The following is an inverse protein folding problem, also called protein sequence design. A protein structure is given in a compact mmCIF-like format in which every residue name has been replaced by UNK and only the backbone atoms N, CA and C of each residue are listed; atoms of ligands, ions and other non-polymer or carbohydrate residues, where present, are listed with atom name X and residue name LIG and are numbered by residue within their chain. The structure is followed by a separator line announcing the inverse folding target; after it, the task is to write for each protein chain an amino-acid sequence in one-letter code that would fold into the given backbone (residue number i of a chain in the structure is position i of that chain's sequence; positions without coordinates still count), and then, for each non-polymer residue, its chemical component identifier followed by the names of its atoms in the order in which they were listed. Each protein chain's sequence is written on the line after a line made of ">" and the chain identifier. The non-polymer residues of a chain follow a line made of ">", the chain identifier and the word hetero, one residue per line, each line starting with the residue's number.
data_IF_077507137760
#
_entry.id   IF_077507137760
#
_cell.length_a   1.000
_cell.length_b   1.000
_cell.length_c   1.000
_cell.angle_alpha   90.00
_cell.angle_beta   90.00
_cell.angle_gamma   90.00
#
_symmetry.space_group_name_H-M   'P 1'
#
loop_
_entity.id
_entity.type
_entity.pdbx_description
1 polymer ?
#
# COMPACT_ATOMS: atom_id res chain seq x y z
N UNK A 1 19.37 -15.77 -45.31
CA UNK A 1 18.10 -15.34 -44.88
C UNK A 1 17.68 -15.54 -43.57
N UNK A 2 17.95 -15.18 -42.59
CA UNK A 2 17.57 -14.57 -41.59
C UNK A 2 16.34 -13.89 -41.48
N UNK A 3 14.82 -14.79 -41.52
CA UNK A 3 13.63 -14.14 -40.36
C UNK A 3 13.82 -13.51 -39.29
N UNK A 4 13.75 -12.24 -39.04
CA UNK A 4 13.90 -12.02 -37.96
C UNK A 4 13.09 -12.85 -36.67
N UNK A 5 13.33 -13.15 -35.70
CA UNK A 5 12.48 -13.45 -34.20
C UNK A 5 11.74 -12.65 -33.63
N UNK A 6 10.29 -12.47 -34.20
CA UNK A 6 10.05 -11.08 -33.08
C UNK A 6 9.57 -11.72 -31.61
N UNK A 7 10.40 -11.57 -30.83
CA UNK A 7 9.65 -11.82 -29.80
C UNK A 7 8.65 -10.89 -28.37
N UNK A 8 7.72 -11.73 -28.30
CA UNK A 8 6.42 -10.23 -27.38
C UNK A 8 5.63 -9.86 -28.86
N UNK A 9 5.63 -9.78 -29.99
CA UNK A 9 4.83 -9.54 -30.76
C UNK A 9 3.04 -10.03 -30.35
N UNK A 10 1.99 -9.13 -30.16
CA UNK A 10 1.10 -9.53 -30.57
C UNK A 10 -0.24 -8.48 -31.62
N UNK A 11 -0.54 -9.32 -32.54
CA UNK A 11 -0.85 -8.29 -33.77
C UNK A 11 0.42 -7.55 -33.93
N UNK A 12 -0.44 -6.24 -34.01
CA UNK A 12 0.16 -5.15 -34.29
C UNK A 12 1.48 -4.01 -33.38
N UNK A 13 0.75 -5.13 -32.55
CA UNK A 13 1.60 -4.48 -31.33
C UNK A 13 2.62 -5.14 -30.25
N UNK A 14 3.25 -4.99 -29.11
CA UNK A 14 3.81 -5.66 -27.83
C UNK A 14 2.88 -6.33 -27.03
N UNK A 15 3.38 -6.99 -26.39
CA UNK A 15 3.02 -7.91 -25.15
C UNK A 15 3.45 -6.42 -23.99
N UNK A 16 1.91 -6.30 -23.20
CA UNK A 16 2.62 -5.28 -22.29
C UNK A 16 2.36 -6.03 -20.37
N UNK A 17 3.96 -6.29 -20.60
CA UNK A 17 4.42 -7.26 -19.57
C UNK A 17 6.34 -7.63 -19.81
N UNK A 18 6.79 -7.83 -18.81
CA UNK A 18 7.80 -8.04 -18.79
C UNK A 18 8.05 -9.86 -18.88
N UNK A 19 8.44 -10.20 -20.01
CA UNK A 19 8.99 -11.82 -20.26
C UNK A 19 10.33 -12.10 -19.41
N UNK A 20 9.89 -12.74 -18.21
CA UNK A 20 11.23 -13.34 -17.61
C UNK A 20 12.52 -14.58 -18.28
N UNK A 21 11.90 -15.29 -18.74
CA UNK A 21 12.46 -16.64 -19.69
C UNK A 21 12.02 -16.79 -20.89
N UNK A 22 12.66 -16.93 -21.61
CA UNK A 22 12.86 -17.53 -23.35
C UNK A 22 13.33 -18.72 -23.53
N UNK A 23 13.18 -19.68 -24.15
CA UNK A 23 14.00 -20.56 -24.80
C UNK A 23 13.85 -21.23 -26.11
N UNK A 24 14.40 -21.13 -27.37
CA UNK A 24 14.52 -21.57 -28.74
C UNK A 24 14.64 -22.89 -28.43
N UNK A 25 14.70 -24.18 -28.92
CA UNK A 25 14.98 -25.69 -29.00
C UNK A 25 14.83 -26.06 -30.51
N UNK A 26 15.98 -26.12 -31.52
CA UNK A 26 16.18 -26.95 -32.40
C UNK A 26 15.86 -28.15 -32.61
N UNK A 27 15.40 -28.69 -31.30
CA UNK A 27 14.78 -30.06 -31.32
C UNK A 27 13.23 -29.77 -30.94
N UNK A 28 12.79 -31.27 -31.16
CA UNK A 28 11.20 -31.52 -30.25
C UNK A 28 11.64 -31.98 -28.80
N UNK A 29 10.53 -31.02 -27.81
CA UNK A 29 10.61 -31.71 -26.76
C UNK A 29 9.58 -33.02 -26.08
N UNK A 30 9.80 -33.60 -25.74
CA UNK A 30 9.02 -34.68 -24.75
C UNK A 30 8.67 -33.82 -23.65
N UNK A 31 7.00 -34.84 -23.92
CA UNK A 31 6.73 -34.44 -22.21
C UNK A 31 7.86 -34.37 -20.86
N UNK A 32 8.49 -35.26 -21.22
CA UNK A 32 9.77 -35.18 -20.27
C UNK A 32 10.74 -34.42 -19.99
N UNK A 33 10.81 -33.81 -21.00
CA UNK A 33 11.52 -32.60 -21.31
C UNK A 33 11.16 -31.35 -20.68
N UNK A 34 9.89 -31.36 -20.98
CA UNK A 34 9.03 -29.58 -20.50
C UNK A 34 8.92 -29.81 -19.37
N UNK A 35 8.33 -31.07 -18.72
CA UNK A 35 8.47 -31.41 -16.84
C UNK A 35 10.09 -30.77 -16.51
N UNK A 36 11.29 -31.52 -17.15
CA UNK A 36 12.42 -31.07 -16.34
C UNK A 36 12.76 -29.54 -16.67
N UNK A 37 12.04 -28.86 -17.96
CA UNK A 37 12.85 -27.56 -18.04
C UNK A 37 12.31 -26.41 -17.55
N UNK A 38 10.68 -26.47 -17.47
CA UNK A 38 9.63 -26.42 -16.71
C UNK A 38 10.41 -25.52 -15.25
N UNK A 39 11.29 -26.03 -13.67
CA UNK A 39 11.04 -25.76 -12.95
C UNK A 39 12.56 -24.52 -13.09
N UNK A 40 13.28 -24.76 -14.41
CA UNK A 40 14.71 -24.04 -14.59
C UNK A 40 14.37 -22.55 -15.13
N UNK A 41 13.04 -22.26 -15.88
CA UNK A 41 12.09 -21.21 -15.78
C UNK A 41 11.24 -20.97 -14.98
N UNK A 42 10.84 -21.50 -14.37
CA UNK A 42 9.70 -20.90 -13.04
C UNK A 42 10.70 -20.00 -12.55
N UNK A 43 9.87 -18.36 -12.90
CA UNK A 43 10.36 -17.26 -12.09
C UNK A 43 10.70 -18.04 -10.74
N UNK A 44 12.29 -17.68 -10.60
CA UNK A 44 12.34 -17.99 -8.55
C UNK A 44 11.70 -16.51 -8.65
N UNK A 45 10.70 -16.34 -7.74
CA UNK A 45 10.14 -15.22 -7.17
C UNK A 45 11.36 -15.31 -5.80
N UNK A 46 12.24 -14.73 -6.31
CA UNK A 46 12.78 -14.14 -4.93
C UNK A 46 11.77 -13.68 -4.05
N UNK A 47 11.31 -14.31 -2.66
CA UNK A 47 10.35 -13.29 -2.00
C UNK A 47 11.01 -11.73 -1.89
N UNK A 48 10.26 -10.93 -2.03
CA UNK A 48 10.42 -9.95 -2.23
C UNK A 48 11.44 -9.73 -0.28
N UNK A 49 13.02 -9.01 -0.45
CA UNK A 49 13.34 -9.03 1.16
C UNK A 49 13.37 -7.43 0.80
N UNK A 50 13.29 -6.68 1.87
CA UNK A 50 13.17 -5.58 2.03
C UNK A 50 14.43 -5.37 1.90
N UNK A 51 14.74 -3.97 1.98
CA UNK A 51 16.51 -3.89 2.06
C UNK A 51 17.25 -4.27 2.91
N UNK A 52 16.13 -3.73 4.12
CA UNK A 52 16.53 -3.72 5.76
C UNK A 52 15.10 -4.33 6.73
N UNK A 53 15.20 -4.94 7.73
CA UNK A 53 14.16 -5.32 8.94
C UNK A 53 13.58 -4.30 8.97
N UNK A 54 14.52 -2.99 9.10
CA UNK A 54 13.59 -1.67 9.48
C UNK A 54 14.25 -0.46 9.07
N UNK A 55 13.08 0.61 9.03
CA UNK A 55 13.56 2.18 8.39
C UNK A 55 12.95 2.84 9.31
N UNK A 56 13.91 3.93 9.30
CA UNK A 56 13.46 5.36 10.31
C UNK A 56 13.12 6.72 9.33
N UNK A 57 12.22 7.18 10.08
CA UNK A 57 11.94 8.31 9.69
C UNK A 57 12.51 9.46 10.02
N UNK A 58 12.35 10.93 9.89
CA UNK A 58 12.59 12.43 9.94
C UNK A 58 13.04 12.52 11.25
N UNK A 59 11.77 11.92 12.20
CA UNK A 59 11.95 12.15 13.69
C UNK A 59 12.73 10.96 14.23
N UNK A 60 13.89 10.07 13.88
CA UNK A 60 14.18 9.20 14.07
C UNK A 60 13.10 7.50 15.01
N UNK A 61 12.04 8.11 14.32
CA UNK A 61 11.13 6.46 14.94
C UNK A 61 11.03 5.46 14.08
N UNK A 62 11.74 4.42 14.86
CA UNK A 62 11.34 3.08 14.05
C UNK A 62 10.41 2.09 13.45
N UNK A 63 10.48 1.76 12.43
CA UNK A 63 9.77 1.19 11.85
C UNK A 63 9.83 -0.32 11.59
N UNK A 64 9.44 -1.59 11.86
CA UNK A 64 9.45 -3.13 11.14
C UNK A 64 8.89 -2.75 9.69
N UNK A 65 9.49 -2.93 8.57
CA UNK A 65 9.46 -3.58 7.10
C UNK A 65 8.81 -5.14 7.27
N UNK A 66 7.63 -4.99 5.94
CA UNK A 66 7.33 -6.17 5.94
C UNK A 66 7.35 -6.37 4.17
N UNK A 67 7.65 -7.66 3.72
CA UNK A 67 7.23 -8.15 2.18
C UNK A 67 6.11 -8.73 2.20
N UNK A 68 5.41 -8.37 1.37
CA UNK A 68 4.25 -8.54 0.89
C UNK A 68 4.15 -8.58 -0.57
N UNK A 69 3.79 -9.85 -1.48
CA UNK A 69 3.80 -10.71 -2.91
C UNK A 69 5.35 -9.98 -3.38
N UNK A 70 5.45 -8.23 -4.12
CA UNK A 70 6.66 -8.19 -4.44
C UNK A 70 7.13 -6.59 -4.01
N UNK A 71 6.31 -6.34 -3.01
CA UNK A 71 6.78 -5.06 -2.49
C UNK A 71 6.79 -5.10 -0.86
N UNK A 72 8.03 -4.23 -0.42
CA UNK A 72 8.03 -3.75 0.98
C UNK A 72 7.78 -2.58 1.48
N UNK A 73 6.73 -3.06 2.72
CA UNK A 73 5.37 -2.17 3.51
C UNK A 73 6.09 -1.98 4.75
N UNK A 74 6.36 -0.69 5.38
CA UNK A 74 5.94 -0.49 6.83
C UNK A 74 5.17 -1.07 7.54
N UNK A 75 5.70 -1.27 8.83
CA UNK A 75 4.70 -2.50 9.31
C UNK A 75 3.70 -2.04 10.65
N UNK A 76 4.08 -0.80 10.44
CA UNK A 76 3.17 0.34 11.71
C UNK A 76 3.23 1.85 10.90
N UNK A 77 1.68 2.32 11.49
CA UNK A 77 1.57 3.31 10.82
C UNK A 77 2.43 4.55 11.11
N UNK A 78 2.90 5.41 9.77
CA UNK A 78 3.56 6.35 9.99
C UNK A 78 3.55 7.75 11.31
N UNK A 79 3.90 8.11 11.88
CA UNK A 79 4.11 9.07 13.28
C UNK A 79 5.47 10.00 13.54
N UNK A 80 5.66 10.86 12.07
CA UNK A 80 6.67 12.06 11.78
C UNK A 80 6.19 12.85 12.10
N UNK A 81 6.12 14.13 12.84
CA UNK A 81 6.10 15.63 12.55
C UNK A 81 5.76 16.08 13.81
N UNK A 82 5.29 17.01 13.77
CA UNK A 82 4.78 18.05 15.28
C UNK A 82 3.26 17.97 15.16
N UNK A 83 2.76 17.44 16.54
CA UNK A 83 1.00 17.73 16.39
C UNK A 83 0.76 18.65 16.73
N UNK A 84 -0.44 19.00 15.94
CA UNK A 84 -1.59 19.98 16.01
C UNK A 84 -2.74 19.52 16.79
N UNK A 85 -3.57 20.52 16.95
CA UNK A 85 -5.19 20.29 17.53
C UNK A 85 -5.76 20.23 15.96
N UNK A 86 -6.96 19.54 15.95
CA UNK A 86 -7.64 19.43 14.78
C UNK A 86 -8.60 20.71 14.50
N UNK A 87 -8.78 21.64 15.73
CA UNK A 87 -9.15 22.58 15.13
C UNK A 87 -8.45 23.48 14.07
N UNK A 88 -7.08 23.52 14.11
CA UNK A 88 -6.08 23.74 12.80
C UNK A 88 -5.92 22.99 11.91
N UNK A 89 -5.77 23.24 10.32
CA UNK A 89 -5.55 22.61 9.31
C UNK A 89 -4.24 22.57 9.41
N UNK A 90 -3.42 21.30 8.40
CA UNK A 90 -2.16 21.26 8.19
C UNK A 90 -1.92 22.34 7.16
N UNK A 91 -0.36 22.79 7.04
CA UNK A 91 0.33 24.31 6.13
C UNK A 91 0.98 24.12 6.04
N UNK A 92 1.17 24.55 4.44
CA UNK A 92 2.81 24.38 3.91
C UNK A 92 3.40 25.35 4.13
N UNK A 93 4.16 24.69 5.62
CA UNK A 93 5.28 25.96 6.21
C UNK A 93 6.27 24.59 6.80
N UNK A 94 6.93 23.76 5.92
CA UNK A 94 8.43 23.26 6.33
C UNK A 94 8.30 22.80 7.13
N UNK A 95 7.18 22.55 8.38
CA UNK A 95 7.60 22.01 9.68
C UNK A 95 5.99 20.80 9.27
N UNK A 96 6.57 18.77 9.25
CA UNK A 96 5.37 18.15 8.93
C UNK A 96 4.76 18.10 9.93
N UNK A 97 3.53 18.13 9.91
CA UNK A 97 2.21 18.71 10.53
C UNK A 97 1.38 17.21 11.09
N UNK A 98 0.75 16.81 12.26
CA UNK A 98 -0.14 15.80 12.27
C UNK A 98 -1.11 15.80 13.56
N UNK A 99 -2.10 15.20 12.75
CA UNK A 99 -2.86 15.32 14.52
C UNK A 99 -3.26 13.99 15.01
N UNK A 100 -2.90 13.75 16.68
CA UNK A 100 -3.10 12.60 17.18
C UNK A 100 -4.89 12.78 18.06
N UNK A 101 -4.89 11.89 17.69
CA UNK A 101 -6.52 10.98 18.11
C UNK A 101 -6.96 11.72 19.68
N UNK A 102 -7.93 12.28 19.56
CA UNK A 102 -8.77 13.43 20.68
C UNK A 102 -7.60 14.73 20.97
N UNK A 103 -7.40 15.18 20.48
CA UNK A 103 -5.66 16.02 20.57
C UNK A 103 -4.86 16.11 21.90
N UNK A 104 -4.79 14.15 22.03
CA UNK A 104 -3.39 14.23 22.72
C UNK A 104 -2.35 13.23 22.44
N UNK A 105 -1.08 13.70 22.41
CA UNK A 105 -0.38 13.53 21.60
C UNK A 105 0.14 12.02 22.03
N UNK A 106 -0.04 11.70 23.17
CA UNK A 106 0.09 10.16 23.90
C UNK A 106 -0.85 9.00 23.01
N UNK A 107 -2.26 9.91 21.98
CA UNK A 107 -2.55 8.52 21.30
C UNK A 107 -2.19 8.90 20.06
N UNK A 108 -0.84 9.07 19.63
CA UNK A 108 -0.29 8.79 18.57
C UNK A 108 0.03 7.72 19.06
N UNK A 109 1.20 7.60 19.73
CA UNK A 109 2.22 6.87 20.58
C UNK A 109 1.75 5.42 21.38
N UNK A 110 0.24 5.75 21.75
CA UNK A 110 -0.74 4.63 22.41
C UNK A 110 -1.29 3.73 21.29
N UNK A 111 -1.70 2.92 21.81
CA UNK A 111 -2.86 1.98 21.33
C UNK A 111 -4.16 1.67 20.98
N UNK A 112 -5.02 1.34 20.74
CA UNK A 112 -6.90 1.27 21.14
C UNK A 112 -6.73 -0.13 20.53
N UNK A 113 -6.07 -0.67 20.59
CA UNK A 113 -5.98 -2.01 19.78
C UNK A 113 -4.64 -3.08 20.34
N UNK A 114 -4.52 -4.34 20.69
CA UNK A 114 -3.56 -4.73 20.76
C UNK A 114 -2.46 -4.56 19.23
N UNK A 115 -1.23 -4.35 19.85
CA UNK A 115 -0.34 -4.40 18.75
C UNK A 115 0.67 -3.32 17.95
N UNK A 116 -0.21 -2.13 17.88
CA UNK A 116 0.62 -1.24 17.38
C UNK A 116 0.23 0.42 18.03
N UNK A 117 0.88 1.31 17.80
CA UNK A 117 0.37 2.81 17.79
C UNK A 117 -0.51 2.96 16.73
N UNK A 118 -1.43 4.34 17.01
CA UNK A 118 -2.07 4.79 16.21
C UNK A 118 -2.00 5.78 15.02
N UNK A 119 -0.43 6.10 15.56
CA UNK A 119 0.50 7.02 15.02
C UNK A 119 -0.26 8.24 14.55
N UNK A 120 0.43 9.39 13.47
CA UNK A 120 -0.33 10.46 12.89
C UNK A 120 -1.14 10.37 12.18
N UNK A 121 -2.72 11.02 12.02
CA UNK A 121 -3.58 11.58 11.21
C UNK A 121 -2.93 12.37 10.27
N UNK A 122 -2.69 12.40 8.82
CA UNK A 122 -2.12 13.62 8.34
C UNK A 122 -3.50 13.93 7.03
N UNK A 123 -3.57 15.09 6.73
CA UNK A 123 -4.35 15.89 5.39
C UNK A 123 -3.36 15.18 4.45
N UNK A 124 -4.10 14.75 3.36
CA UNK A 124 -3.57 14.52 1.85
C UNK A 124 -2.59 14.99 1.54
N UNK A 125 -2.62 17.07 1.47
CA UNK A 125 -1.81 17.31 0.64
C UNK A 125 -0.53 17.16 1.83
N UNK A 126 -0.85 17.44 3.22
CA UNK A 126 0.44 16.86 4.28
C UNK A 126 0.95 15.77 3.93
N UNK A 127 0.40 14.81 3.85
CA UNK A 127 1.17 13.31 3.72
C UNK A 127 1.61 13.26 2.26
N UNK A 128 1.22 13.78 1.29
CA UNK A 128 1.95 13.89 -0.18
C UNK A 128 3.39 15.37 -0.14
N UNK A 129 3.56 15.94 1.03
CA UNK A 129 4.37 17.14 1.50
C UNK A 129 3.66 18.55 -0.03
N UNK A 130 2.53 18.26 0.08
CA UNK A 130 2.26 19.32 -1.14
C UNK A 130 2.43 18.90 -2.38
N UNK A 131 2.95 18.14 -2.99
CA UNK A 131 3.30 17.15 -3.77
C UNK A 131 2.07 16.29 -4.94
N UNK A 132 1.55 16.64 -6.05
CA UNK A 132 0.23 16.43 -6.82
C UNK A 132 1.73 15.10 -7.81
N UNK A 133 2.54 14.77 -7.74
CA UNK A 133 3.06 13.44 -8.52
C UNK A 133 3.10 12.03 -7.79
N UNK A 134 1.69 11.50 -7.98
CA UNK A 134 1.86 9.98 -8.09
C UNK A 134 3.07 9.35 -7.78
N UNK A 135 2.95 8.47 -6.50
CA UNK A 135 4.04 7.71 -6.13
C UNK A 135 5.38 8.61 -5.71
N UNK A 136 4.74 9.82 -5.29
CA UNK A 136 6.20 10.83 -4.67
C UNK A 136 6.58 10.62 -3.05
N UNK A 137 7.43 10.83 -2.83
CA UNK A 137 8.06 10.50 -1.66
C UNK A 137 6.98 10.62 -0.18
N UNK A 138 6.41 12.18 -0.24
CA UNK A 138 5.74 12.99 0.80
C UNK A 138 6.80 12.37 2.04
N UNK A 139 5.55 12.45 3.25
CA UNK A 139 6.06 11.94 4.54
C UNK A 139 7.30 10.88 4.97
N UNK A 140 7.10 10.18 3.92
CA UNK A 140 7.63 8.79 3.79
C UNK A 140 9.20 8.60 4.34
N UNK A 141 9.83 8.10 4.85
CA UNK A 141 11.27 8.10 4.82
C UNK A 141 12.14 8.24 3.45
N UNK A 142 13.40 8.34 3.14
CA UNK A 142 13.84 8.48 1.87
C UNK A 142 14.18 6.76 1.69
N UNK A 143 13.80 6.76 0.06
CA UNK A 143 13.94 5.46 -0.37
C UNK A 143 12.62 4.75 -0.22
N UNK A 144 11.42 5.23 0.29
CA UNK A 144 10.09 4.93 0.50
C UNK A 144 9.03 6.04 -0.36
N UNK A 145 8.03 5.57 -0.13
CA UNK A 145 6.63 6.64 -1.06
C UNK A 145 5.50 6.47 -0.17
N UNK A 146 4.37 7.39 -0.65
CA UNK A 146 3.64 7.33 -0.65
C UNK A 146 2.64 6.20 -1.61
N UNK A 147 2.12 5.45 -0.80
CA UNK A 147 1.72 4.32 -2.13
C UNK A 147 0.63 4.72 -3.02
N UNK A 148 0.76 4.32 -4.20
CA UNK A 148 -0.03 4.29 -5.25
C UNK A 148 -1.66 3.50 -5.27
N UNK A 149 -2.12 3.66 -5.90
CA UNK A 149 -3.77 2.65 -6.25
C UNK A 149 -3.23 1.58 -6.73
N UNK A 150 -2.55 1.44 -7.51
CA UNK A 150 -2.00 -0.03 -7.91
C UNK A 150 -0.87 -0.78 -7.28
N UNK A 151 -0.26 -0.04 -6.44
CA UNK A 151 0.52 -0.60 -5.03
C UNK A 151 -0.19 -1.44 -4.63
N UNK A 152 -0.99 -1.07 -3.66
CA UNK A 152 -2.31 -1.07 -2.80
C UNK A 152 -2.93 -2.40 -3.60
N UNK A 153 -3.45 -2.46 -4.66
CA UNK A 153 -3.92 -3.81 -5.58
C UNK A 153 -2.83 -4.55 -5.35
N UNK A 154 -1.68 -4.37 -6.16
CA UNK A 154 -0.43 -5.52 -5.78
C UNK A 154 -0.18 -5.95 -4.49
N UNK A 155 -1.05 -5.58 -3.62
CA UNK A 155 -0.48 -5.75 -2.01
C UNK A 155 -1.56 -6.81 -1.75
N UNK A 156 -2.75 -6.13 -1.87
CA UNK A 156 -4.11 -6.79 -1.93
C UNK A 156 -4.45 -7.97 -3.12
N UNK A 157 -4.07 -8.28 -4.00
CA UNK A 157 -3.69 -9.22 -4.88
C UNK A 157 -2.65 -10.53 -4.58
N UNK A 158 -1.50 -9.90 -3.52
CA UNK A 158 -1.06 -11.12 -3.59
C UNK A 158 -0.92 -11.64 -1.85
N UNK A 159 -2.14 -11.01 -1.13
CA UNK A 159 -2.36 -11.68 -0.04
C UNK A 159 -3.61 -12.23 -0.15
N UNK A 160 -4.87 -11.96 -1.36
CA UNK A 160 -5.69 -12.82 -1.78
C UNK A 160 -5.76 -13.98 -2.20
N UNK A 161 -6.82 -14.78 -1.91
CA UNK A 161 -6.50 -16.71 -1.75
C UNK A 161 -7.66 -17.09 -2.82
N UNK A 162 -8.39 -16.02 -2.88
CA UNK A 162 -9.41 -16.62 -3.91
C UNK A 162 -9.12 -16.83 -5.44
N UNK A 163 -10.13 -17.66 -6.00
CA UNK A 163 -9.58 -17.89 -7.42
C UNK A 163 -10.06 -17.15 -8.15
N UNK A 164 -10.52 -15.63 -7.53
CA UNK A 164 -10.88 -14.62 -8.28
C UNK A 164 -10.15 -13.32 -7.94
N UNK A 165 -8.94 -13.26 -7.71
CA UNK A 165 -8.39 -12.00 -7.28
C UNK A 165 -7.87 -10.88 -8.39
N UNK A 166 -7.59 -11.51 -9.52
CA UNK A 166 -8.05 -10.24 -10.40
C UNK A 166 -9.32 -9.80 -10.34
N UNK A 167 -10.40 -10.54 -10.49
CA UNK A 167 -11.31 -9.35 -11.02
C UNK A 167 -12.00 -8.99 -9.39
N UNK A 168 -11.64 -9.19 -8.62
CA UNK A 168 -11.83 -8.65 -7.07
C UNK A 168 -11.03 -7.87 -6.77
N UNK A 169 -9.76 -7.48 -6.95
CA UNK A 169 -9.10 -6.52 -7.48
C UNK A 169 -8.42 -5.98 -8.24
N UNK A 170 -9.14 -5.56 -9.28
CA UNK A 170 -8.55 -4.73 -10.52
C UNK A 170 -7.93 -3.45 -10.63
N UNK A 171 -6.86 -3.72 -11.51
CA UNK A 171 -5.93 -2.22 -11.46
C UNK A 171 -6.52 -1.66 -12.46
N UNK A 172 -7.72 -0.30 -11.59
CA UNK A 172 -8.49 0.44 -12.36
C UNK A 172 -8.99 1.83 -11.41
N UNK A 173 -8.94 2.53 -12.25
CA UNK A 173 -9.66 3.59 -10.99
C UNK A 173 -11.26 4.38 -11.06
N UNK A 174 -11.85 3.33 -11.53
CA UNK A 174 -13.23 2.74 -12.08
C UNK A 174 -14.08 1.89 -10.74
N UNK A 175 -13.46 1.27 -9.94
CA UNK A 175 -14.22 -0.06 -9.24
C UNK A 175 -13.56 0.09 -7.92
N UNK A 176 -14.83 0.88 -7.19
CA UNK A 176 -15.26 1.02 -5.86
C UNK A 176 -15.42 0.39 -4.98
N UNK A 177 -15.86 0.24 -3.27
CA UNK A 177 -16.17 -0.41 -2.75
C UNK A 177 -15.59 -1.35 -2.11
N UNK A 178 -16.42 -2.10 -1.14
CA UNK A 178 -15.59 -3.62 -0.76
C UNK A 178 -15.01 -4.17 -1.69
N UNK A 179 -14.08 -5.36 -1.31
CA UNK A 179 -13.46 -5.95 -2.47
C UNK A 179 -13.22 -6.83 -1.65
N UNK A 180 -12.80 -8.20 -1.97
CA UNK A 180 -11.63 -9.34 -1.59
C UNK A 180 -12.90 -9.85 -0.97
N UNK A 181 -12.66 -11.23 -0.04
CA UNK A 181 -13.53 -11.84 0.80
C UNK A 181 -12.76 -11.72 2.10
N UNK A 182 -11.19 -12.41 2.91
CA UNK A 182 -11.06 -11.77 3.65
C UNK A 182 -9.77 -11.17 4.31
N UNK A 183 -9.06 -10.31 3.02
CA UNK A 183 -8.12 -9.64 2.34
C UNK A 183 -8.27 -8.45 3.89
N UNK A 184 -9.40 -7.96 3.96
CA UNK A 184 -9.23 -6.71 5.00
C UNK A 184 -9.08 -7.28 6.40
N UNK A 185 -9.41 -8.81 7.15
CA UNK A 185 -9.21 -9.39 7.93
C UNK A 185 -7.60 -9.76 7.94
N UNK A 186 -7.05 -10.02 7.08
CA UNK A 186 -6.12 -10.24 7.41
C UNK A 186 -4.80 -9.16 7.00
N UNK A 187 -4.83 -8.26 6.83
CA UNK A 187 -4.43 -6.98 6.85
C UNK A 187 -4.51 -6.34 8.16
N UNK A 188 -5.75 -6.19 9.13
CA UNK A 188 -5.82 -5.51 10.59
C UNK A 188 -4.92 -6.10 11.43
N UNK A 189 -5.19 -6.07 12.90
CA UNK A 189 -3.89 -5.94 13.74
C UNK A 189 -4.69 -7.55 14.00
N UNK A 190 -3.32 -8.18 14.57
CA UNK A 190 -3.32 -9.74 14.35
C UNK A 190 -4.33 -10.64 13.29
N UNK A 191 -3.96 -9.98 12.33
CA UNK A 191 -3.61 -10.42 10.97
C UNK A 191 -2.76 -11.13 10.47
N UNK A 192 -3.07 -12.16 9.23
CA UNK A 192 -1.66 -13.26 8.56
C UNK A 192 -1.00 -12.46 8.28
N UNK A 193 -0.78 -10.91 7.87
CA UNK A 193 0.08 -10.43 7.06
C UNK A 193 0.96 -10.14 8.00
N UNK A 194 0.94 -9.36 8.72
CA UNK A 194 1.91 -8.64 9.99
C UNK A 194 1.94 -7.46 9.44
N UNK A 195 1.47 -6.55 8.81
CA UNK A 195 0.86 -5.46 8.70
C UNK A 195 0.22 -4.74 9.41
N UNK A 196 -0.48 -5.15 10.50
CA UNK A 196 -1.35 -4.64 11.31
C UNK A 196 -1.57 -2.99 10.67
N UNK A 197 -2.50 -2.88 10.01
CA UNK A 197 -4.12 -1.69 9.43
C UNK A 197 -4.69 -1.37 10.75
N UNK A 198 -3.35 -0.14 11.51
CA UNK A 198 -4.22 -0.56 12.64
C UNK A 198 -5.82 0.62 12.17
N UNK A 199 -6.40 0.32 13.04
CA UNK A 199 -7.88 1.25 13.39
C UNK A 199 -7.66 2.57 13.82
N UNK A 200 -6.44 3.57 13.86
CA UNK A 200 -6.51 4.64 14.30
C UNK A 200 -7.88 5.46 14.06
N UNK A 201 -9.10 5.40 12.95
CA UNK A 201 -10.07 6.03 12.79
C UNK A 201 -9.62 7.25 11.69
N UNK A 202 -10.36 8.04 12.22
CA UNK A 202 -9.71 9.39 10.82
C UNK A 202 -10.34 10.66 11.93
N UNK A 203 -9.60 11.99 10.91
CA UNK A 203 -9.59 13.73 12.06
C UNK A 203 -10.98 13.95 10.16
N UNK A 204 -11.61 14.83 10.99
CA UNK A 204 -12.26 15.67 9.98
C UNK A 204 -13.36 16.57 10.84
N UNK A 205 -12.73 17.76 10.26
CA UNK A 205 -14.19 19.12 10.80
C UNK A 205 -13.69 19.53 11.89
N UNK A 206 -12.69 19.18 12.61
CA UNK A 206 -12.51 19.65 13.78
C UNK A 206 -13.00 18.88 14.95
N UNK A 207 -13.07 17.00 14.23
CA UNK A 207 -13.64 15.90 15.39
C UNK A 207 -12.78 14.36 14.67
N UNK A 208 -12.82 13.94 16.00
CA UNK A 208 -12.37 12.26 15.43
C UNK A 208 -13.17 11.39 15.20
N UNK A 209 -13.13 10.17 14.52
CA UNK A 209 -14.23 9.35 14.18
C UNK A 209 -13.82 8.18 14.13
N UNK A 210 -14.25 7.17 14.98
CA UNK A 210 -14.08 5.71 14.27
C UNK A 210 -12.71 5.06 14.62
N UNK A 211 -12.25 5.69 15.92
CA UNK A 211 -11.01 4.77 16.56
C UNK A 211 -11.39 3.05 17.09
N UNK A 212 -10.23 2.93 16.85
CA UNK A 212 -10.91 1.04 17.22
C UNK A 212 -11.47 0.56 16.37
N UNK A 213 -12.32 1.10 15.71
CA UNK A 213 -13.72 0.48 14.35
C UNK A 213 -12.71 1.11 13.07
N UNK A 214 -11.97 1.88 12.72
CA UNK A 214 -12.12 1.72 11.21
C UNK A 214 -10.43 2.05 10.78
N UNK A 215 -9.89 2.22 10.13
CA UNK A 215 -7.93 2.22 9.38
C UNK A 215 -8.44 2.81 8.62
N UNK A 216 -8.18 4.20 7.88
CA UNK A 216 -8.26 4.51 7.00
C UNK A 216 -6.97 5.06 6.34
N UNK A 217 -6.61 4.79 5.30
CA UNK A 217 -4.79 4.62 4.57
C UNK A 217 -4.97 5.40 3.23
N UNK A 218 -4.22 6.36 3.51
CA UNK A 218 -3.50 7.81 2.37
C UNK A 218 -3.31 6.45 1.05
N UNK A 219 -3.36 7.25 -0.62
CA UNK A 219 -3.02 6.92 -1.35
C UNK A 219 -2.42 7.89 -2.09
N UNK A 220 -1.42 7.97 -2.77
CA UNK A 220 -0.93 9.07 -3.74
C UNK A 220 -1.51 9.35 -4.37
N UNK A 221 -2.45 8.35 -5.24
CA UNK A 221 -3.12 8.60 -6.66
C UNK A 221 -4.52 9.82 -5.89
N UNK A 222 -4.17 10.59 -6.91
CA UNK A 222 -5.38 11.90 -7.15
C UNK A 222 -6.70 11.93 -7.72
N UNK A 223 -7.52 12.10 -7.39
CA UNK A 223 -9.04 12.17 -8.51
C UNK A 223 -10.01 13.19 -8.31
N UNK A 224 -9.93 13.86 -9.06
CA UNK A 224 -10.13 14.97 -9.09
C UNK A 224 -10.02 16.31 -7.70
N UNK A 225 -11.18 16.30 -7.02
CA UNK A 225 -10.96 17.28 -5.86
C UNK A 225 -10.48 16.10 -4.75
N UNK A 226 -10.20 14.82 -4.58
CA UNK A 226 -10.39 13.75 -4.02
C UNK A 226 -9.13 12.90 -4.11
N UNK A 227 -8.60 11.84 -2.82
CA UNK A 227 -7.34 11.00 -2.82
C UNK A 227 -7.95 9.50 -2.82
N UNK A 228 -7.23 8.67 -3.43
CA UNK A 228 -7.91 7.56 -3.22
C UNK A 228 -7.19 6.94 -1.96
N UNK A 229 -8.35 6.08 -1.06
CA UNK A 229 -7.91 5.67 0.20
C UNK A 229 -8.23 3.83 0.29
N UNK A 230 -7.56 3.14 1.56
CA UNK A 230 -8.34 2.17 1.94
C UNK A 230 -8.64 2.25 3.12
N UNK A 231 -9.65 1.70 3.28
CA UNK A 231 -10.33 1.08 4.82
C UNK A 231 -10.60 -0.16 4.83
N UNK A 232 -9.82 -0.30 6.59
CA UNK A 232 -10.38 -1.76 6.58
C UNK A 232 -11.21 -1.72 7.99
N UNK A 233 -12.07 -2.36 8.67
CA UNK A 233 -13.41 -2.40 9.54
C UNK A 233 -13.55 -3.42 10.33
N UNK A 234 -13.51 -3.25 11.25
CA UNK A 234 -13.18 -3.87 13.13
C UNK A 234 -14.41 -5.24 12.56
N UNK A 235 -15.46 -4.54 11.91
CA UNK A 235 -16.53 -5.47 11.52
C UNK A 235 -16.64 -6.51 10.32
N UNK A 236 -15.89 -5.56 9.17
CA UNK A 236 -15.83 -6.21 8.09
C UNK A 236 -14.48 -7.54 7.39
N UNK A 237 -14.86 -8.54 6.79
CA UNK A 237 -13.25 -9.31 6.72
C UNK A 237 -12.76 -8.79 5.41
N UNK A 238 -13.90 -8.05 4.39
CA UNK A 238 -13.23 -6.56 3.01
C UNK A 238 -12.41 -5.82 3.26
N UNK A 239 -11.75 -5.41 2.12
CA UNK A 239 -11.28 -3.87 2.56
C UNK A 239 -11.81 -3.21 1.29
N UNK A 240 -12.37 -1.97 1.57
CA UNK A 240 -13.21 -1.10 1.14
C UNK A 240 -12.38 0.14 0.52
N UNK A 241 -11.92 0.20 -1.10
CA UNK A 241 -11.55 1.34 -1.44
C UNK A 241 -11.99 2.20 -2.09
N UNK A 242 -12.00 3.83 -2.36
CA UNK A 242 -13.62 4.75 -3.11
C UNK A 242 -12.10 5.92 -2.87
N UNK A 243 -12.47 7.16 -3.85
CA UNK A 243 -11.50 8.50 -3.18
C UNK A 243 -12.21 8.97 -2.31
N UNK A 244 -11.83 9.81 -1.56
CA UNK A 244 -12.60 10.93 -0.17
C UNK A 244 -11.43 12.30 -0.37
N UNK A 245 -12.17 13.64 0.39
CA UNK A 245 -12.11 14.89 0.39
C UNK A 245 -10.46 14.54 0.75
N UNK A 246 -9.67 15.42 -0.05
CA UNK A 246 -8.30 15.76 1.04
C UNK A 246 -8.25 16.14 1.96
N UNK A 247 -9.00 17.05 2.51
CA UNK A 247 -9.57 17.65 3.92
C UNK A 247 -9.26 17.07 4.83
N UNK A 248 -9.59 15.58 4.87
CA UNK A 248 -9.62 14.55 6.01
C UNK A 248 -8.30 14.04 6.49
N UNK A 249 -8.00 14.12 7.81
CA UNK A 249 -6.70 12.96 8.10
C UNK A 249 -7.16 11.78 8.35
N UNK A 250 -5.99 10.78 7.64
CA UNK A 250 -6.13 9.75 7.24
C UNK A 250 -4.45 9.10 7.76
N UNK A 251 -4.60 7.71 8.33
CA UNK A 251 -3.11 7.19 8.39
C UNK A 251 -2.14 7.36 7.61
N UNK A 252 -0.83 7.22 7.17
CA UNK A 252 -0.02 6.32 5.96
C UNK A 252 0.63 5.45 6.44
N UNK A 253 1.13 4.42 5.33
CA UNK A 253 1.87 3.54 5.10
C UNK A 253 2.61 3.77 4.26
N UNK A 254 4.00 3.66 4.39
CA UNK A 254 4.79 3.72 3.00
C UNK A 254 5.16 2.61 2.65
N UNK A 255 5.70 2.22 1.36
CA UNK A 255 6.15 1.44 0.39
C UNK A 255 7.70 1.71 -0.42
N UNK A 256 8.70 0.49 0.05
CA UNK A 256 10.05 0.69 -0.41
C UNK A 256 9.80 1.20 -1.95
N UNK A 257 11.37 1.59 -2.65
CA UNK A 257 10.87 2.07 -4.15
C UNK A 257 12.01 1.02 -4.77
#
# INVERSE_FOLDING_TARGET
>A
NASAVDLGRVSTGYYEGALDDIRLYDRTLTASDVARLYPFGKATIVPPVCSSDTVEDADANTYNTIAIGTQCWMASNLNVGTRINIASNQTDNAVIEKWCYSDTDANCDTTNNPNQPDGGLYQWDEAMQYSTTEGAQGICPTGWHIPTHDEYTTMERAICTSGSCATDFPYDTTTTGYRGTNEGTKLKPNGSTGLEFNLAGFGSSGSFFNRGSSGLFWSSSESGTGAWHRLVGSGSAQVYRRTLAQSLGFSVRCVED
#
